data_IF_792422785900
#
_entry.id   IF_792422785900
#
_cell.length_a   1.000
_cell.length_b   1.000
_cell.length_c   1.000
_cell.angle_alpha   90.00
_cell.angle_beta   90.00
_cell.angle_gamma   90.00
#
_symmetry.space_group_name_H-M   'P 1'
#
loop_
_entity.id
_entity.type
_entity.pdbx_description
1 polymer ?
#
# COMPACT_ATOMS: atom_id res chain seq x y z
N UNK A 1 12.92 1.60 9.92
CA UNK A 1 11.21 1.28 9.24
C UNK A 1 11.01 0.10 10.04
N UNK A 2 9.39 -0.39 10.60
CA UNK A 2 8.79 -1.39 11.09
C UNK A 2 8.06 -2.21 10.37
N UNK A 3 8.20 -3.05 10.40
CA UNK A 3 7.50 -4.08 8.91
C UNK A 3 6.21 -4.41 9.83
N UNK A 4 4.85 -4.23 9.12
CA UNK A 4 4.00 -4.43 9.83
C UNK A 4 3.16 -3.28 10.44
N UNK A 5 3.57 -2.16 10.62
CA UNK A 5 3.16 -0.69 11.18
C UNK A 5 2.44 -0.04 9.74
N UNK A 6 2.03 1.45 9.78
CA UNK A 6 1.87 2.32 9.07
C UNK A 6 2.78 3.20 8.77
N UNK A 7 2.73 3.78 7.62
CA UNK A 7 3.63 5.08 7.44
C UNK A 7 2.60 6.02 5.91
N UNK A 8 3.02 7.29 6.23
CA UNK A 8 2.38 8.21 5.36
C UNK A 8 3.80 8.58 4.13
N UNK A 9 3.53 8.87 3.07
CA UNK A 9 4.15 8.52 1.60
C UNK A 9 4.13 10.09 1.51
N UNK A 10 5.07 10.74 1.29
CA UNK A 10 5.22 12.29 0.53
C UNK A 10 4.52 12.33 -0.71
N UNK A 11 3.77 13.50 -0.92
CA UNK A 11 3.27 14.09 -1.95
C UNK A 11 3.88 14.10 -3.05
N UNK A 12 5.18 14.64 -2.94
CA UNK A 12 6.67 14.20 -4.13
C UNK A 12 6.37 13.30 -4.74
N UNK A 13 6.58 11.87 -3.60
CA UNK A 13 6.36 10.29 -4.55
C UNK A 13 5.46 10.68 -5.84
N UNK A 14 3.79 11.19 -5.44
CA UNK A 14 2.94 10.75 -6.41
C UNK A 14 3.19 11.63 -7.51
N UNK A 15 3.41 13.22 -7.27
CA UNK A 15 3.74 13.87 -8.56
C UNK A 15 5.21 13.93 -9.66
N UNK A 16 5.84 12.95 -8.91
CA UNK A 16 6.99 12.36 -9.49
C UNK A 16 6.37 11.21 -10.12
N UNK A 17 5.73 10.13 -10.06
CA UNK A 17 4.83 9.40 -10.66
C UNK A 17 3.43 9.52 -11.03
N UNK A 18 3.24 10.27 -11.70
CA UNK A 18 1.66 10.42 -12.00
C UNK A 18 1.92 9.66 -13.46
N UNK A 19 0.15 8.89 -12.94
CA UNK A 19 -0.08 7.84 -14.38
C UNK A 19 0.07 6.22 -13.96
N UNK A 20 0.72 6.15 -12.78
CA UNK A 20 1.86 4.69 -12.51
C UNK A 20 0.58 4.31 -11.66
N UNK A 21 -0.75 4.12 -12.00
CA UNK A 21 -1.58 3.83 -10.72
C UNK A 21 -1.40 3.73 -9.30
N UNK A 22 -1.08 5.04 -8.76
CA UNK A 22 -0.70 4.73 -7.32
C UNK A 22 -2.14 5.50 -7.01
N UNK A 23 -2.54 5.45 -5.93
CA UNK A 23 -2.97 6.30 -4.59
C UNK A 23 -2.92 7.34 -4.23
N UNK A 24 -3.13 8.24 -4.68
CA UNK A 24 -2.68 9.52 -3.99
C UNK A 24 -3.35 9.63 -2.17
N UNK A 25 -2.51 10.76 -1.78
CA UNK A 25 -3.08 11.40 -0.32
C UNK A 25 -4.04 12.20 -0.70
N UNK A 26 -4.76 12.26 0.51
CA UNK A 26 -6.28 12.98 -0.17
C UNK A 26 -5.95 13.83 0.79
N UNK A 27 -7.13 15.20 0.60
CA UNK A 27 -6.84 16.52 2.16
C UNK A 27 -7.18 15.50 3.32
N UNK A 28 -6.42 16.69 4.33
CA UNK A 28 -7.12 16.24 5.26
C UNK A 28 -8.04 15.76 6.29
N UNK A 29 -8.19 15.13 6.82
CA UNK A 29 -9.82 14.59 7.61
C UNK A 29 -9.72 15.68 8.57
N UNK A 30 -10.86 15.33 8.87
CA UNK A 30 -11.33 17.08 10.36
C UNK A 30 -10.39 16.04 11.92
N UNK A 31 -9.62 15.09 11.46
CA UNK A 31 -8.32 14.70 12.84
C UNK A 31 -7.19 15.64 12.35
N UNK A 32 -7.36 16.08 11.30
CA UNK A 32 -5.48 16.58 10.83
C UNK A 32 -4.79 15.56 10.88
N UNK A 33 -5.32 14.16 10.25
CA UNK A 33 -4.27 13.54 9.91
C UNK A 33 -3.95 13.46 8.30
N UNK A 34 -2.89 14.33 8.00
CA UNK A 34 -2.61 13.76 6.79
C UNK A 34 -2.41 12.92 5.74
N UNK A 35 -2.91 13.00 4.64
CA UNK A 35 -2.36 11.88 4.02
C UNK A 35 -3.29 10.14 3.92
N UNK A 36 -2.85 9.16 2.87
CA UNK A 36 -3.68 7.95 3.07
C UNK A 36 -2.33 7.05 3.84
N UNK A 37 -2.34 6.41 4.89
CA UNK A 37 -1.81 5.36 5.22
C UNK A 37 -1.67 4.32 4.90
N UNK A 38 -0.16 3.62 4.48
CA UNK A 38 -0.01 3.01 3.25
C UNK A 38 0.74 1.67 4.45
N UNK A 39 0.52 0.28 4.53
CA UNK A 39 1.13 -0.96 5.20
C UNK A 39 2.36 -0.84 4.58
N UNK A 40 3.21 -0.95 5.31
CA UNK A 40 4.68 -1.43 5.38
C UNK A 40 4.86 -2.93 5.46
N UNK A 41 5.62 -3.48 4.19
CA UNK A 41 5.64 -4.98 4.22
C UNK A 41 6.39 -5.34 4.05
N UNK A 42 7.60 -4.80 3.85
CA UNK A 42 9.03 -5.47 3.78
C UNK A 42 9.79 -4.17 2.89
N UNK A 43 11.49 -4.41 3.36
CA UNK A 43 12.33 -3.88 2.15
C UNK A 43 12.74 -4.73 1.69
N UNK A 44 12.91 -4.73 0.42
CA UNK A 44 13.73 -5.63 -0.92
C UNK A 44 14.31 -4.78 -1.90
N UNK A 45 15.81 -4.73 -2.17
CA UNK A 45 16.16 -4.27 -3.02
C UNK A 45 16.40 -2.69 -3.01
N UNK A 46 16.22 -2.17 -1.96
CA UNK A 46 16.57 -0.64 -0.80
C UNK A 46 15.20 -0.36 -1.42
N UNK A 47 13.91 -0.38 -1.39
CA UNK A 47 12.58 -0.07 -1.70
C UNK A 47 11.51 -0.70 -0.92
N UNK A 48 10.96 0.36 0.32
CA UNK A 48 10.09 0.17 1.08
C UNK A 48 8.96 -0.49 0.21
N UNK A 49 8.20 -1.58 0.10
CA UNK A 49 7.06 -2.30 -0.40
C UNK A 49 5.81 -1.81 0.69
N UNK A 50 4.84 -0.27 -0.26
CA UNK A 50 4.20 -0.29 0.41
C UNK A 50 2.18 -0.31 0.02
N UNK A 51 1.61 -0.56 1.24
CA UNK A 51 0.22 -1.12 0.42
C UNK A 51 -1.00 0.02 0.83
N UNK A 52 -1.14 1.19 -0.36
CA UNK A 52 -2.48 1.54 0.31
C UNK A 52 -3.60 1.55 1.35
N UNK A 53 -4.06 1.97 2.55
CA UNK A 53 -5.63 1.72 2.61
C UNK A 53 -6.81 2.58 2.44
N UNK A 54 -8.03 2.06 2.81
CA UNK A 54 -8.92 2.76 2.14
C UNK A 54 -10.16 2.68 3.38
N UNK A 55 -10.73 3.73 3.29
CA UNK A 55 -11.72 4.05 4.33
C UNK A 55 -13.26 3.75 3.82
N UNK A 56 -13.10 3.55 1.98
CA UNK A 56 -14.41 2.83 1.19
C UNK A 56 -14.74 1.59 0.83
N UNK A 57 -14.76 0.84 2.03
CA UNK A 57 -15.09 -0.60 2.53
C UNK A 57 -16.17 -0.84 1.30
N UNK A 58 -17.40 -0.15 1.40
CA UNK A 58 -18.39 -0.99 0.27
C UNK A 58 -17.81 -1.31 -0.85
N UNK A 59 -17.47 0.09 -1.41
CA UNK A 59 -17.15 0.31 -2.81
C UNK A 59 -15.67 -1.16 -3.16
N UNK A 60 -14.91 -1.12 -2.36
CA UNK A 60 -13.89 -2.04 -2.62
C UNK A 60 -14.55 -3.70 -2.62
N UNK A 61 -15.53 -4.00 -1.63
CA UNK A 61 -15.92 -5.23 -1.15
C UNK A 61 -17.18 -5.73 -2.54
N UNK A 62 -17.87 -4.21 -2.97
CA UNK A 62 -18.36 -4.67 -4.11
C UNK A 62 -17.65 -5.37 -5.56
N UNK A 63 -16.04 -4.42 -5.91
CA UNK A 63 -15.09 -4.58 -6.72
C UNK A 63 -14.53 -6.41 -6.28
N UNK A 64 -14.54 -7.04 -5.12
CA UNK A 64 -13.65 -7.86 -4.61
C UNK A 64 -14.65 -8.98 -5.36
N UNK A 65 -16.23 -8.53 -5.04
CA UNK A 65 -16.95 -10.19 -5.35
C UNK A 65 -17.38 -9.94 -6.80
N UNK A 66 -17.31 -8.40 -7.52
CA UNK A 66 -17.30 -8.78 -9.10
C UNK A 66 -15.61 -9.58 -9.96
N UNK A 67 -14.81 -9.78 -8.77
CA UNK A 67 -13.47 -9.71 -9.29
C UNK A 67 -13.92 -11.23 -9.31
N UNK A 68 -14.43 -11.59 -7.85
CA UNK A 68 -14.12 -12.73 -7.73
C UNK A 68 -15.28 -13.86 -8.81
N UNK A 69 -16.13 -13.32 -9.25
CA UNK A 69 -16.87 -14.05 -10.67
C UNK A 69 -16.63 -14.79 -11.50
N UNK A 70 -15.02 -13.55 -11.94
CA UNK A 70 -14.52 -13.78 -13.33
C UNK A 70 -13.23 -14.34 -12.70
N UNK A 71 -12.09 -14.45 -12.01
CA UNK A 71 -10.92 -15.31 -11.43
C UNK A 71 -11.42 -16.47 -10.27
N UNK A 72 -10.90 -17.47 -10.31
CA UNK A 72 -10.96 -18.48 -9.59
C UNK A 72 -10.25 -17.77 -8.00
N UNK A 73 -9.09 -16.92 -8.24
CA UNK A 73 -8.36 -16.07 -7.05
C UNK A 73 -8.36 -14.92 -7.78
N UNK A 74 -8.18 -13.60 -6.43
CA UNK A 74 -8.05 -12.50 -6.79
C UNK A 74 -7.61 -11.82 -5.05
N UNK A 75 -6.29 -11.90 -6.22
CA UNK A 75 -5.24 -10.83 -4.99
C UNK A 75 -5.11 -9.80 -4.57
N UNK A 76 -5.97 -8.82 -5.37
CA UNK A 76 -5.96 -7.10 -5.24
C UNK A 76 -6.62 -6.22 -4.17
N UNK A 77 -7.27 -7.40 -3.23
CA UNK A 77 -7.60 -6.43 -2.22
C UNK A 77 -7.86 -7.38 -0.82
N UNK A 78 -7.25 -7.10 -0.22
CA UNK A 78 -7.63 -8.14 1.24
C UNK A 78 -8.47 -6.74 1.81
N UNK A 79 -9.35 -7.05 3.05
CA UNK A 79 -9.91 -6.38 4.25
C UNK A 79 -9.13 -6.76 5.82
N UNK A 80 -9.51 -5.78 6.05
CA UNK A 80 -9.21 -6.09 8.08
C UNK A 80 -9.58 -4.80 8.63
N UNK A 81 -9.08 -4.84 10.31
CA UNK A 81 -9.11 -3.96 11.22
C UNK A 81 -8.25 -2.95 11.49
N UNK A 82 -7.82 -2.24 11.60
CA UNK A 82 -6.76 -0.86 11.53
C UNK A 82 -7.17 0.05 12.80
N UNK A 83 -7.00 -0.25 13.52
CA UNK A 83 -7.16 0.99 14.80
C UNK A 83 -8.61 0.94 15.00
N UNK A 84 -9.64 -0.38 15.65
CA UNK A 84 -10.91 -1.00 15.36
C UNK A 84 -11.75 0.01 14.48
N UNK A 85 -11.34 0.19 13.26
CA UNK A 85 -12.00 0.69 12.29
C UNK A 85 -11.89 -0.56 11.47
N UNK A 86 -12.52 -0.65 10.01
CA UNK A 86 -12.71 -1.94 9.03
C UNK A 86 -12.33 -1.06 7.94
N UNK A 87 -11.43 -1.50 7.20
CA UNK A 87 -10.20 -1.35 6.06
C UNK A 87 -10.37 -1.90 5.01
N UNK A 88 -10.37 -1.37 3.80
CA UNK A 88 -9.50 -1.75 2.33
C UNK A 88 -8.13 -2.08 2.46
N UNK A 89 -7.58 -2.82 2.06
CA UNK A 89 -6.28 -2.85 1.50
C UNK A 89 -5.99 -3.38 -0.46
N UNK A 90 -5.79 -2.20 -0.52
CA UNK A 90 -5.28 -1.91 -2.05
C UNK A 90 -4.19 -2.50 -2.46
N UNK A 91 -4.08 -3.93 -2.47
CA UNK A 91 -3.18 -4.65 -2.66
C UNK A 91 -2.75 -4.45 -4.34
N UNK A 92 -3.62 -4.11 -5.36
CA UNK A 92 -3.58 -4.03 -6.63
C UNK A 92 -3.25 -2.27 -6.64
N UNK A 93 -2.78 -2.01 -5.65
CA UNK A 93 -2.24 -0.68 -5.95
C UNK A 93 -0.97 -0.46 -4.79
N UNK A 94 -0.19 -1.42 -4.95
CA UNK A 94 1.17 -1.60 -4.15
C UNK A 94 2.27 -0.84 -4.79
N UNK A 95 3.19 -0.46 -4.29
CA UNK A 95 4.00 0.25 -4.53
C UNK A 95 5.39 0.59 -3.75
N UNK A 96 6.46 0.18 -4.77
CA UNK A 96 7.65 0.47 -4.40
C UNK A 96 8.11 1.94 -3.65
N UNK A 97 8.96 1.94 -2.65
CA UNK A 97 9.09 3.45 -2.07
C UNK A 97 10.58 3.58 -1.69
N UNK A 98 11.30 4.64 -1.88
CA UNK A 98 12.51 5.01 -1.11
C UNK A 98 12.44 5.72 -0.36
N UNK A 99 13.40 5.49 0.72
CA UNK A 99 13.58 6.36 1.91
C UNK A 99 13.33 7.64 2.17
N UNK A 100 13.67 8.65 0.74
CA UNK A 100 13.50 10.03 0.99
C UNK A 100 11.93 10.41 0.70
N UNK A 101 10.85 9.54 0.07
CA UNK A 101 9.43 9.42 0.30
C UNK A 101 8.97 9.07 1.17
N UNK A 102 9.33 8.55 2.60
CA UNK A 102 9.12 8.36 3.56
C UNK A 102 8.70 9.81 4.41
N UNK A 103 7.43 10.28 4.69
CA UNK A 103 6.94 11.23 5.10
C UNK A 103 7.69 10.58 7.42
N UNK A 104 6.02 9.99 7.48
CA UNK A 104 6.35 10.10 9.02
C UNK A 104 5.31 8.85 9.14
N UNK A 105 5.96 7.84 10.48
CA UNK A 105 4.98 6.99 10.75
C UNK A 105 3.18 7.17 11.18
N UNK A 106 2.58 6.23 11.13
CA UNK A 106 1.67 6.32 11.29
C UNK A 106 1.48 5.85 12.71
N UNK A 107 0.92 7.22 13.88
CA UNK A 107 0.83 6.77 15.45
C UNK A 107 -0.04 7.38 15.83
N UNK A 108 -1.38 6.68 17.17
CA UNK A 108 -1.97 7.45 17.24
C UNK A 108 -2.21 7.73 19.28
N UNK A 109 -3.14 7.82 19.70
CA UNK A 109 -3.01 8.34 21.20
C UNK A 109 -1.63 9.48 21.51
N UNK A 110 -2.04 10.71 20.94
CA UNK A 110 -0.67 11.75 20.90
C UNK A 110 0.39 10.95 20.21
N UNK A 111 0.26 10.25 19.62
CA UNK A 111 1.65 9.92 18.76
C UNK A 111 2.47 9.14 19.49
N UNK A 112 1.96 8.00 20.87
CA UNK A 112 2.57 7.31 21.14
C UNK A 112 2.79 5.51 20.86
N UNK A 113 1.47 5.84 20.16
CA UNK A 113 1.32 3.85 19.91
C UNK A 113 1.00 4.29 18.14
N UNK A 114 1.86 2.60 17.43
CA UNK A 114 2.00 2.73 16.24
C UNK A 114 0.99 2.20 16.14
N UNK A 115 0.38 2.11 14.66
CA UNK A 115 -1.02 1.72 14.17
C UNK A 115 -0.11 0.42 13.70
N UNK A 116 -0.82 -0.91 14.31
CA UNK A 116 -0.89 -2.25 13.76
C UNK A 116 -1.66 -2.71 13.39
N UNK A 117 -1.86 -4.02 12.55
CA UNK A 117 -3.05 -4.84 12.33
C UNK A 117 -2.40 -6.61 13.26
N UNK A 118 -3.45 -7.33 12.96
CA UNK A 118 -2.87 -8.63 13.17
C UNK A 118 -2.00 -9.31 12.58
N UNK A 119 -0.88 -10.30 12.91
CA UNK A 119 -0.26 -10.92 12.67
C UNK A 119 -0.68 -11.89 11.10
N UNK A 120 -2.10 -12.56 11.48
CA UNK A 120 -2.77 -12.99 10.31
C UNK A 120 -2.34 -12.68 9.05
N UNK A 121 -2.90 -11.15 8.94
CA UNK A 121 -3.58 -10.45 8.45
C UNK A 121 -2.02 -9.90 7.55
N UNK A 122 -1.50 -9.41 8.65
CA UNK A 122 0.02 -9.01 8.13
C UNK A 122 0.64 -10.14 7.48
N UNK A 123 0.76 -11.42 7.46
CA UNK A 123 1.49 -12.35 7.27
C UNK A 123 0.60 -12.77 5.73
N UNK A 124 -0.45 -12.71 5.38
CA UNK A 124 -1.31 -13.04 4.25
C UNK A 124 -0.96 -11.80 3.50
N UNK A 125 -1.08 -10.62 3.56
CA UNK A 125 -0.60 -9.22 2.69
C UNK A 125 0.67 -9.36 2.58
N UNK A 126 1.95 -9.60 3.20
CA UNK A 126 3.25 -9.83 2.93
C UNK A 126 3.38 -10.72 1.73
N UNK A 127 2.55 -12.38 1.97
CA UNK A 127 2.98 -13.29 1.43
C UNK A 127 2.75 -12.72 -0.11
N UNK A 128 1.59 -12.25 -0.55
CA UNK A 128 1.04 -11.68 -1.43
C UNK A 128 1.56 -10.68 -2.46
N UNK A 129 1.83 -9.52 -1.73
CA UNK A 129 3.13 -8.30 -2.35
C UNK A 129 4.48 -9.51 -2.71
N UNK A 130 4.91 -10.23 -2.15
CA UNK A 130 6.05 -11.07 -2.45
C UNK A 130 5.81 -11.50 -3.68
N UNK A 131 4.52 -12.36 -4.15
CA UNK A 131 4.05 -12.88 -4.91
C UNK A 131 3.74 -11.88 -5.81
N UNK A 132 3.20 -10.84 -5.70
CA UNK A 132 3.26 -9.54 -6.84
C UNK A 132 4.69 -9.31 -7.41
N UNK A 133 5.76 -8.96 -6.76
CA UNK A 133 7.20 -8.53 -6.64
C UNK A 133 7.64 -9.85 -7.61
N UNK A 134 7.43 -10.89 -7.54
CA UNK A 134 8.16 -12.49 -8.25
C UNK A 134 7.72 -11.97 -9.45
N UNK A 135 6.43 -11.80 -9.81
CA UNK A 135 5.41 -11.69 -11.03
C UNK A 135 5.90 -10.65 -12.15
N UNK A 136 5.84 -9.74 -11.39
CA UNK A 136 6.70 -8.72 -11.87
C UNK A 136 8.20 -8.57 -12.39
N UNK A 137 8.60 -9.16 -11.77
CA UNK A 137 10.22 -9.85 -12.25
C UNK A 137 10.36 -10.85 -13.23
N UNK A 138 9.00 -11.11 -13.79
CA UNK A 138 9.08 -11.98 -14.65
C UNK A 138 8.36 -12.02 -15.66
N UNK A 139 7.94 -10.01 -15.87
CA UNK A 139 7.45 -9.42 -17.33
C UNK A 139 5.75 -9.74 -16.77
N UNK A 140 5.09 -10.04 -15.45
CA UNK A 140 3.94 -10.35 -15.61
C UNK A 140 3.24 -9.36 -15.05
N UNK A 141 2.73 -8.42 -15.05
CA UNK A 141 2.12 -7.57 -14.20
C UNK A 141 0.19 -7.94 -13.95
N UNK A 142 0.52 -7.98 -12.60
CA UNK A 142 -1.30 -8.88 -11.58
C UNK A 142 -1.42 -7.50 -10.91
N UNK A 143 -0.99 -6.28 -10.67
CA UNK A 143 -1.20 -5.04 -10.08
C UNK A 143 -1.41 -3.97 -11.31
N UNK A 144 -2.34 -2.75 -10.60
CA UNK A 144 -2.46 -1.68 -11.25
C UNK A 144 -1.44 -0.22 -11.13
N UNK A 145 -0.65 -0.48 -10.08
CA UNK A 145 0.97 0.35 -10.24
C UNK A 145 1.50 -0.56 -11.48
N UNK A 146 2.15 0.54 -12.24
CA UNK A 146 3.40 0.50 -12.74
C UNK A 146 4.95 0.64 -12.72
N UNK A 147 5.03 -0.75 -11.42
CA UNK A 147 5.90 -0.78 -11.04
C UNK A 147 7.49 -0.61 -11.55
N UNK A 148 7.65 -0.65 -12.60
CA UNK A 148 8.76 -0.95 -13.26
C UNK A 148 9.01 0.22 -13.74
N UNK A 149 7.94 1.25 -14.04
CA UNK A 149 8.35 3.28 -14.01
C UNK A 149 8.60 3.54 -13.16
N UNK A 150 7.91 3.59 -11.77
CA UNK A 150 8.61 3.77 -10.40
C UNK A 150 10.11 3.22 -10.31
N UNK A 151 10.45 2.05 -10.12
CA UNK A 151 11.53 1.32 -10.06
C UNK A 151 12.74 1.99 -11.37
N UNK A 152 12.33 2.07 -12.16
CA UNK A 152 13.09 3.24 -13.04
C UNK A 152 13.13 4.49 -12.79
N UNK A 153 12.47 5.10 -12.49
CA UNK A 153 12.25 6.25 -11.91
C UNK A 153 13.36 6.69 -10.76
N UNK A 154 12.78 5.80 -9.68
CA UNK A 154 13.62 5.81 -8.90
C UNK A 154 15.47 5.57 -8.79
N UNK A 155 16.20 4.72 -9.80
CA UNK A 155 16.66 4.37 -10.11
C UNK A 155 17.69 4.97 -10.41
N UNK A 156 17.14 6.14 -10.92
CA UNK A 156 18.23 7.25 -11.60
C UNK A 156 18.21 8.63 -10.84
N UNK A 157 18.23 8.58 -9.73
CA UNK A 157 18.59 9.73 -8.65
C UNK A 157 19.66 8.89 -7.40
N UNK A 158 20.17 7.79 -7.99
CA UNK A 158 21.33 7.22 -7.00
C UNK A 158 22.64 6.98 -8.15
#
# INVERSE_FOLDING_TARGET
MNTGNFYFIKDEYYKRFPKCGLMGNKDSDAAGVHGRPCFYCFEMDGYFWMVPISSKTEKYKALYEEKKKRYKEYDGLRFGYVNGKYRAFLIQNVCPVSEEYIDCQYMIENNTVPVKINDKLSAEINGIVRKVVRLNKRGIRIVLTDINNILNGLNKTK
#
